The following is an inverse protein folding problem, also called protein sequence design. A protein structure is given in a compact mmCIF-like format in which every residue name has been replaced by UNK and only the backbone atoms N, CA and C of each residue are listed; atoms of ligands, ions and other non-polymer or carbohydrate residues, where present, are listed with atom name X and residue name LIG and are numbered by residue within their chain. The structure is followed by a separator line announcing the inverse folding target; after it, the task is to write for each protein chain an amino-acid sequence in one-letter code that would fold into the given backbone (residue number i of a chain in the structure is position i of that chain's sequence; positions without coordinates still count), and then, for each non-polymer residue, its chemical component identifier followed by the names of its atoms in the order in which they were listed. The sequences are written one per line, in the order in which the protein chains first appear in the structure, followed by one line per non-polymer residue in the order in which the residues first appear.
data_IF_922344231666
#
_entry.id   IF_922344231666
#
_cell.length_a   1.000
_cell.length_b   1.000
_cell.length_c   1.000
_cell.angle_alpha   90.00
_cell.angle_beta   90.00
_cell.angle_gamma   90.00
#
_symmetry.space_group_name_H-M   'P 1'
#
loop_
_entity.id
_entity.type
_entity.pdbx_description
1 polymer ?
#
# COMPACT_ATOMS: atom_id res chain seq x y z
N UNK A 1 -3.33 -16.60 -15.07
CA UNK A 1 -3.41 -17.32 -13.49
C UNK A 1 -2.50 -16.74 -12.69
N UNK A 2 -2.57 -15.11 -11.90
CA UNK A 2 -1.91 -14.54 -10.90
C UNK A 2 -1.84 -15.29 -9.61
N UNK A 3 -0.17 -15.26 -9.62
CA UNK A 3 -0.03 -16.53 -8.44
C UNK A 3 0.01 -15.22 -7.51
N UNK A 4 -1.25 -14.62 -6.69
CA UNK A 4 -1.09 -14.32 -5.37
C UNK A 4 -0.62 -14.71 -4.30
N UNK A 5 0.84 -14.07 -3.72
CA UNK A 5 1.45 -14.55 -2.54
C UNK A 5 0.56 -15.25 -1.14
N UNK A 6 0.56 -16.13 -1.14
CA UNK A 6 -0.24 -16.62 -0.06
C UNK A 6 1.03 -16.56 1.14
N UNK A 7 0.39 -15.67 1.91
CA UNK A 7 2.00 -15.63 2.96
C UNK A 7 1.09 -16.32 4.33
N UNK A 8 1.76 -17.69 4.54
CA UNK A 8 0.94 -18.09 6.05
C UNK A 8 1.51 -18.08 7.25
N UNK A 9 0.88 -18.09 8.44
CA UNK A 9 0.92 -18.16 9.85
C UNK A 9 0.46 -19.19 10.70
N UNK A 10 1.54 -19.56 11.08
CA UNK A 10 1.47 -21.07 11.64
C UNK A 10 0.94 -21.21 13.27
N UNK A 11 0.08 -22.02 13.32
CA UNK A 11 -1.23 -22.09 14.56
C UNK A 11 0.20 -23.13 15.24
N UNK A 12 0.04 -22.72 17.15
CA UNK A 12 1.02 -23.57 17.89
C UNK A 12 0.26 -24.45 18.34
N UNK A 13 -0.83 -24.43 18.32
CA UNK A 13 -1.73 -25.84 18.51
C UNK A 13 -1.75 -27.30 17.94
N UNK A 14 -2.12 -26.48 16.25
CA UNK A 14 -1.78 -27.87 15.69
C UNK A 14 -0.74 -27.45 14.20
N UNK A 15 0.20 -26.73 14.52
CA UNK A 15 1.27 -26.27 13.31
C UNK A 15 0.39 -26.30 12.39
N UNK A 16 -0.86 -25.85 11.82
CA UNK A 16 -1.42 -25.66 10.81
C UNK A 16 -1.58 -24.24 10.76
N UNK A 17 -1.29 -23.79 9.00
CA UNK A 17 -1.08 -22.46 8.94
C UNK A 17 -2.55 -21.75 8.88
N UNK A 18 -2.60 -20.87 9.23
CA UNK A 18 -3.56 -19.80 8.60
C UNK A 18 -2.78 -18.91 7.49
N UNK A 19 -3.90 -19.22 6.41
CA UNK A 19 -4.02 -17.96 5.34
C UNK A 19 -4.23 -16.57 6.12
N UNK A 20 -3.68 -15.89 5.76
CA UNK A 20 -4.17 -14.54 5.58
C UNK A 20 -4.30 -14.36 4.18
N UNK A 21 -5.54 -14.78 3.83
CA UNK A 21 -5.84 -14.72 2.07
C UNK A 21 -5.88 -12.79 1.61
N UNK A 22 -4.69 -13.05 1.03
CA UNK A 22 -4.25 -11.91 -0.02
C UNK A 22 -4.52 -12.33 -1.41
N UNK A 23 -5.59 -13.27 -1.52
CA UNK A 23 -5.86 -13.95 -2.73
C UNK A 23 -7.04 -12.80 -3.23
N UNK A 24 -6.74 -11.42 -3.64
CA UNK A 24 -7.80 -10.42 -4.00
C UNK A 24 -8.19 -10.29 -3.29
N UNK A 25 -7.72 -8.94 -2.12
CA UNK A 25 -8.16 -8.61 -0.91
C UNK A 25 -9.48 -8.26 -1.32
N UNK A 26 -10.77 -8.94 -0.73
CA UNK A 26 -12.18 -8.47 -0.24
C UNK A 26 -12.42 -7.37 -0.04
N UNK A 27 -13.42 -6.71 0.07
CA UNK A 27 -14.37 -5.74 0.49
C UNK A 27 -13.85 -4.78 1.80
N UNK A 28 -13.30 -4.13 2.05
CA UNK A 28 -13.34 -3.44 3.19
C UNK A 28 -14.21 -3.81 4.57
N UNK A 29 -15.13 -4.24 4.22
CA UNK A 29 -16.40 -4.86 5.42
C UNK A 29 -15.61 -6.50 6.07
N UNK A 30 -15.20 -7.26 5.09
CA UNK A 30 -14.68 -8.75 5.97
C UNK A 30 -13.25 -7.94 6.65
N UNK A 31 -12.58 -7.19 6.26
CA UNK A 31 -11.19 -6.67 7.29
C UNK A 31 -12.48 -6.30 8.72
N UNK A 32 -13.22 -5.62 8.78
CA UNK A 32 -14.17 -4.84 9.99
C UNK A 32 -14.86 -6.31 10.13
N UNK A 33 -15.20 -7.15 9.83
CA UNK A 33 -15.69 -8.27 10.64
C UNK A 33 -14.99 -9.19 11.51
N UNK A 34 -13.56 -9.10 11.51
CA UNK A 34 -12.31 -9.97 12.08
C UNK A 34 -12.57 -9.13 13.34
N UNK A 35 -13.20 -8.32 14.12
CA UNK A 35 -12.84 -8.32 15.14
C UNK A 35 -12.35 -9.19 16.03
N UNK A 36 -10.96 -9.46 15.98
CA UNK A 36 -9.93 -9.35 17.39
C UNK A 36 -8.76 -10.53 16.87
N UNK A 37 -8.93 -11.53 15.98
CA UNK A 37 -8.31 -12.97 16.24
C UNK A 37 -7.87 -13.45 14.95
N UNK A 38 -6.45 -13.63 14.61
CA UNK A 38 -6.16 -14.51 12.98
C UNK A 38 -6.31 -15.76 13.67
N UNK A 39 -7.56 -16.69 12.73
CA UNK A 39 -7.77 -17.74 13.25
C UNK A 39 -7.27 -19.37 12.76
N UNK A 40 -7.11 -20.61 13.18
CA UNK A 40 -6.40 -21.26 12.43
C UNK A 40 -7.46 -22.07 11.79
N UNK A 41 -7.27 -22.12 10.26
CA UNK A 41 -8.54 -22.64 9.37
C UNK A 41 -8.57 -24.00 9.75
N UNK A 42 -7.26 -24.95 10.70
CA UNK A 42 -7.74 -26.04 10.70
C UNK A 42 -8.49 -26.66 11.72
N UNK A 43 -7.90 -25.94 13.19
CA UNK A 43 -8.28 -25.77 14.64
C UNK A 43 -9.25 -25.07 15.14
N UNK A 44 -9.56 -24.16 14.37
CA UNK A 44 -10.24 -22.66 14.37
C UNK A 44 -9.88 -22.00 15.70
N UNK A 45 -8.87 -22.32 16.44
CA UNK A 45 -8.25 -21.48 17.92
C UNK A 45 -7.37 -20.28 17.17
N UNK A 46 -7.55 -19.34 17.85
CA UNK A 46 -6.95 -18.07 17.90
C UNK A 46 -5.00 -18.35 17.91
N UNK A 47 -4.64 -17.50 16.85
CA UNK A 47 -3.40 -17.34 16.89
C UNK A 47 -2.42 -15.93 17.25
N UNK A 48 -1.80 -16.62 18.62
CA UNK A 48 -1.60 -15.07 19.26
C UNK A 48 -0.37 -14.58 18.61
N UNK A 49 -0.62 -12.93 17.93
CA UNK A 49 0.81 -12.65 17.28
C UNK A 49 1.74 -12.25 18.77
N UNK A 50 3.16 -12.84 17.63
CA UNK A 50 4.55 -12.48 18.37
C UNK A 50 5.01 -11.78 17.76
N UNK A 51 6.81 -11.84 17.53
CA UNK A 51 7.21 -11.03 16.87
C UNK A 51 7.60 -11.88 16.25
N UNK A 52 7.44 -13.05 15.60
CA UNK A 52 7.46 -14.04 14.29
C UNK A 52 6.46 -13.18 12.75
N UNK A 53 5.23 -13.01 13.96
CA UNK A 53 4.28 -12.51 12.73
C UNK A 53 4.60 -11.29 12.17
N UNK A 54 5.07 -9.86 12.97
CA UNK A 54 6.01 -8.59 13.07
C UNK A 54 6.67 -9.08 12.15
N UNK A 55 7.28 -9.53 12.06
CA UNK A 55 8.75 -10.22 11.19
C UNK A 55 8.20 -10.46 9.80
N UNK A 56 6.95 -10.96 9.02
CA UNK A 56 6.37 -11.67 8.27
C UNK A 56 5.61 -10.53 7.63
N UNK A 57 5.04 -9.96 8.86
CA UNK A 57 3.89 -8.58 8.05
C UNK A 57 4.80 -7.66 7.40
N UNK A 58 5.96 -7.43 7.84
CA UNK A 58 6.75 -5.84 7.27
C UNK A 58 7.72 -6.87 6.18
N UNK A 59 7.79 -8.10 5.64
CA UNK A 59 8.31 -8.66 4.73
C UNK A 59 7.31 -8.32 3.41
N UNK A 60 6.12 -8.80 4.10
CA UNK A 60 4.90 -8.01 2.91
C UNK A 60 4.49 -7.10 2.59
N UNK A 61 4.62 -6.05 3.78
CA UNK A 61 4.63 -4.74 3.65
C UNK A 61 5.69 -3.97 2.32
N UNK A 62 7.11 -4.63 2.99
CA UNK A 62 8.46 -4.37 1.62
C UNK A 62 7.31 -4.64 0.58
N UNK A 63 7.29 -6.44 0.14
CA UNK A 63 7.25 -6.51 -1.07
C UNK A 63 6.05 -5.47 -2.11
N UNK A 64 4.92 -5.20 -0.78
CA UNK A 64 3.74 -4.63 -1.55
C UNK A 64 4.64 -3.02 -1.99
N UNK A 65 5.22 -2.48 -1.12
CA UNK A 65 5.83 -1.08 -1.68
C UNK A 65 6.49 -0.94 -2.91
N UNK A 66 7.36 -2.20 -2.79
CA UNK A 66 8.48 -2.41 -3.76
C UNK A 66 7.47 -2.40 -5.11
N UNK A 67 6.57 -3.19 -5.28
CA UNK A 67 5.77 -3.56 -6.37
C UNK A 67 5.33 -2.23 -6.71
N UNK A 68 4.45 -1.59 -5.93
CA UNK A 68 3.73 -0.51 -5.99
C UNK A 68 4.48 0.53 -6.74
N UNK A 69 5.87 1.00 -5.69
CA UNK A 69 6.98 2.20 -6.15
C UNK A 69 7.02 1.46 -8.04
N UNK A 70 7.22 0.39 -8.62
CA UNK A 70 7.94 0.08 -9.82
C UNK A 70 6.32 0.06 -10.84
N UNK A 71 4.97 -0.25 -9.96
CA UNK A 71 4.19 0.03 -11.00
C UNK A 71 3.99 1.53 -11.29
N UNK A 72 3.91 2.39 -10.86
CA UNK A 72 3.97 3.87 -10.73
C UNK A 72 5.42 4.26 -11.80
N UNK A 73 6.60 3.71 -11.43
CA UNK A 73 7.43 4.13 -12.65
C UNK A 73 7.28 3.46 -13.60
N UNK A 74 6.60 2.69 -13.99
CA UNK A 74 6.05 2.07 -14.97
C UNK A 74 4.92 2.94 -15.83
N UNK A 75 3.78 3.42 -14.58
CA UNK A 75 3.07 4.01 -15.49
C UNK A 75 3.82 5.51 -15.88
N UNK A 76 4.63 6.28 -14.84
CA UNK A 76 4.73 7.28 -15.53
C UNK A 76 5.85 7.51 -17.05
N UNK A 77 6.35 6.32 -17.08
CA UNK A 77 6.79 6.47 -18.55
C UNK A 77 5.75 6.28 -19.86
N UNK A 78 4.61 5.39 -19.61
CA UNK A 78 3.60 5.32 -20.17
C UNK A 78 2.73 6.83 -20.57
N UNK A 79 2.69 7.50 -19.34
CA UNK A 79 1.64 8.34 -19.68
C UNK A 79 2.34 9.55 -20.83
N UNK A 80 1.46 10.25 -21.29
CA UNK A 80 2.16 11.40 -22.35
C UNK A 80 1.59 12.58 -21.40
N UNK A 81 1.06 12.88 -20.91
CA UNK A 81 0.84 13.99 -20.39
C UNK A 81 1.43 14.20 -19.14
N UNK A 82 2.17 15.37 -19.52
CA UNK A 82 3.51 15.94 -17.64
C UNK A 82 2.86 15.90 -16.95
N UNK A 83 1.77 16.44 -16.80
CA UNK A 83 1.45 16.79 -14.87
C UNK A 83 1.36 15.18 -14.66
N UNK A 84 0.60 13.99 -15.48
CA UNK A 84 0.70 13.05 -14.83
C UNK A 84 1.46 11.72 -15.09
N UNK A 85 2.36 12.40 -15.90
CA UNK A 85 4.02 11.23 -15.48
C UNK A 85 4.73 12.30 -14.60
N UNK A 86 4.42 13.24 -14.14
CA UNK A 86 5.09 13.62 -12.62
C UNK A 86 4.31 13.17 -11.78
N UNK A 87 3.40 13.24 -11.42
CA UNK A 87 2.37 13.06 -10.28
C UNK A 87 2.63 11.57 -10.15
N UNK A 88 2.91 10.33 -11.00
CA UNK A 88 2.93 9.16 -10.98
C UNK A 88 4.29 9.08 -10.52
N UNK A 89 5.35 10.10 -11.08
CA UNK A 89 6.75 10.17 -10.67
C UNK A 89 7.03 10.05 -9.39
N UNK A 90 6.17 10.70 -8.80
CA UNK A 90 5.89 11.29 -7.00
C UNK A 90 5.81 10.05 -6.69
N UNK A 91 4.71 9.19 -6.99
CA UNK A 91 3.78 8.07 -6.11
C UNK A 91 5.13 7.36 -5.62
N UNK A 92 5.76 6.85 -7.03
CA UNK A 92 6.90 5.87 -7.06
C UNK A 92 7.91 6.43 -6.10
N UNK A 93 8.40 7.47 -6.10
CA UNK A 93 9.37 7.78 -4.93
C UNK A 93 8.49 7.57 -3.66
N UNK A 94 7.41 8.05 -3.37
CA UNK A 94 6.80 7.76 -2.17
C UNK A 94 6.99 5.94 -1.96
N UNK A 95 6.30 5.01 -2.56
CA UNK A 95 6.57 4.00 -2.14
C UNK A 95 7.93 3.03 -2.50
N UNK A 96 9.00 4.07 -2.75
CA UNK A 96 10.38 3.68 -2.41
C UNK A 96 10.42 4.60 -1.40
N UNK A 97 9.96 5.67 -0.61
CA UNK A 97 10.72 5.85 0.72
C UNK A 97 10.07 4.61 1.56
N UNK A 98 8.71 4.49 1.83
CA UNK A 98 7.98 3.42 2.55
C UNK A 98 8.94 2.38 2.56
N UNK A 99 9.12 1.59 1.02
CA UNK A 99 9.84 0.64 0.98
C UNK A 99 11.30 0.38 1.67
N UNK A 100 12.03 1.61 1.65
CA UNK A 100 13.35 2.04 2.53
C UNK A 100 13.25 2.07 3.86
N UNK A 101 12.08 2.50 4.72
CA UNK A 101 11.69 2.52 5.97
C UNK A 101 11.02 1.73 6.77
N UNK A 102 10.71 0.78 5.98
CA UNK A 102 10.36 -0.83 6.31
C UNK A 102 11.49 -1.60 6.20
N UNK A 103 12.70 -1.42 5.66
CA UNK A 103 13.17 -2.12 5.11
C UNK A 103 14.41 -1.95 6.43
N UNK A 104 14.52 -0.61 6.58
CA UNK A 104 15.16 -0.25 7.84
C UNK A 104 14.74 -0.91 8.74
N UNK A 105 13.74 -0.98 9.52
CA UNK A 105 12.87 -1.24 10.50
C UNK A 105 13.02 -2.46 10.47
N UNK A 106 13.06 -3.68 9.42
CA UNK A 106 13.13 -4.59 9.03
C UNK A 106 14.54 -5.47 9.64
N UNK A 107 15.98 -4.65 9.96
CA UNK A 107 16.76 -4.79 10.02
C UNK A 107 16.74 -4.12 11.71
N UNK A 108 16.58 -3.30 11.96
CA UNK A 108 16.43 -2.84 13.48
C UNK A 108 15.87 -4.06 14.56
N UNK A 109 14.32 -4.27 13.49
CA UNK A 109 14.00 -5.67 14.60
C UNK A 109 15.06 -7.17 14.82
N UNK A 110 15.75 -7.21 13.77
CA UNK A 110 16.46 -8.41 13.11
C UNK A 110 17.89 -7.78 14.20
N UNK A 111 18.69 -7.16 14.12
CA UNK A 111 19.59 -7.19 14.96
C UNK A 111 19.43 -6.20 16.58
N UNK A 112 17.56 -5.69 16.83
CA UNK A 112 18.08 -4.80 18.41
C UNK A 112 16.59 -5.38 18.81
N UNK A 113 15.35 -6.01 17.87
CA UNK A 113 14.36 -6.13 18.39
C UNK A 113 13.32 -5.28 18.82
N UNK A 114 13.94 -4.04 18.37
CA UNK A 114 13.30 -2.62 18.18
C UNK A 114 12.58 -1.75 17.30
N UNK A 115 11.19 -1.51 17.90
CA UNK A 115 10.94 -0.12 16.62
C UNK A 115 11.47 0.66 16.40
N UNK A 116 11.51 1.09 14.90
CA UNK A 116 12.20 2.72 14.93
C UNK A 116 10.91 3.53 14.80
N UNK A 117 11.40 4.66 14.94
CA UNK A 117 10.38 5.80 14.92
C UNK A 117 10.26 6.45 13.56
N UNK A 118 8.82 6.57 13.47
CA UNK A 118 8.71 6.88 11.35
C UNK A 118 7.62 8.06 11.92
N UNK A 119 8.53 8.83 11.34
CA UNK A 119 7.87 10.23 11.18
C UNK A 119 6.76 10.44 10.13
N UNK A 120 6.87 9.57 9.04
CA UNK A 120 6.13 9.97 7.54
C UNK A 120 7.00 10.13 6.83
N UNK A 121 6.58 10.19 5.53
CA UNK A 121 7.21 10.56 4.36
C UNK A 121 6.49 12.02 3.66
N UNK A 122 6.59 13.01 3.14
CA UNK A 122 5.53 13.96 2.75
C UNK A 122 6.19 14.13 1.45
N UNK A 123 5.21 14.81 0.35
CA UNK A 123 5.24 15.62 -0.71
C UNK A 123 6.31 16.84 -0.95
N UNK A 124 7.01 16.24 -1.77
CA UNK A 124 8.26 17.70 -1.95
C UNK A 124 7.62 18.03 -3.11
N UNK A 125 6.80 18.87 -3.15
CA UNK A 125 5.56 19.44 -4.54
C UNK A 125 6.34 20.17 -5.56
N UNK A 126 7.30 19.36 -6.32
CA UNK A 126 7.44 20.11 -7.40
C UNK A 126 6.66 21.15 -8.22
N UNK A 127 6.50 22.52 -8.46
CA UNK A 127 6.21 23.79 -8.34
C UNK A 127 6.53 23.81 -10.50
N UNK A 128 5.56 22.63 -11.07
CA UNK A 128 5.54 22.18 -12.68
C UNK A 128 4.66 23.64 -13.61
N UNK A 129 5.36 24.57 -13.87
CA UNK A 129 4.53 25.14 -14.92
C UNK A 129 4.39 24.45 -15.67
N UNK A 130 3.62 23.48 -15.79
CA UNK A 130 3.35 22.84 -17.08
C UNK A 130 1.64 22.79 -17.88
N UNK A 131 1.51 23.38 -18.51
CA UNK A 131 0.07 23.26 -19.52
C UNK A 131 -0.06 22.16 -19.37
N UNK A 132 -1.87 22.34 -18.91
CA UNK A 132 -2.42 21.03 -19.39
C UNK A 132 -2.93 20.67 -20.35
N UNK A 133 -2.39 19.68 -21.05
CA UNK A 133 -3.24 18.68 -22.54
C UNK A 133 -4.43 18.09 -22.09
N UNK A 134 -5.47 18.60 -23.33
CA UNK A 134 -6.69 17.59 -22.90
C UNK A 134 -6.45 16.32 -24.11
N UNK A 135 -6.07 15.15 -23.24
CA UNK A 135 -5.99 13.54 -23.53
C UNK A 135 -7.03 13.13 -23.64
N UNK A 136 -7.21 12.66 -24.99
CA UNK A 136 -8.38 11.67 -25.58
C UNK A 136 -7.67 10.16 -26.71
N UNK A 137 -8.76 9.92 -26.43
CA UNK A 137 -8.86 8.10 -27.01
C UNK A 137 -8.21 7.13 -26.08
N UNK A 138 -7.25 6.67 -26.75
CA UNK A 138 -6.55 5.31 -26.54
C UNK A 138 -5.80 5.69 -25.12
N UNK A 139 -5.27 6.78 -25.17
CA UNK A 139 -4.01 7.08 -24.15
C UNK A 139 -5.23 7.27 -22.83
N UNK A 140 -6.20 8.12 -23.11
CA UNK A 140 -7.23 8.85 -21.93
C UNK A 140 -7.81 7.20 -21.15
N UNK A 141 -7.91 6.26 -21.99
CA UNK A 141 -8.29 5.19 -21.81
C UNK A 141 -7.04 4.39 -20.65
N UNK A 142 -6.32 4.28 -21.19
CA UNK A 142 -5.16 3.41 -20.28
C UNK A 142 -4.55 4.31 -19.21
N UNK A 143 -4.79 5.08 -19.14
CA UNK A 143 -4.63 6.30 -17.78
C UNK A 143 -5.22 5.70 -17.13
N UNK A 144 -6.72 6.13 -17.23
CA UNK A 144 -8.06 5.57 -16.43
C UNK A 144 -7.67 4.31 -16.05
N UNK A 145 -7.67 3.38 -16.52
CA UNK A 145 -7.28 1.91 -16.18
C UNK A 145 -6.26 1.95 -15.57
N UNK A 146 -5.30 2.58 -15.79
CA UNK A 146 -3.89 2.61 -14.57
C UNK A 146 -4.00 3.28 -13.25
N UNK A 147 -4.77 4.47 -13.34
CA UNK A 147 -5.54 5.12 -11.92
C UNK A 147 -6.55 4.03 -11.48
N UNK A 148 -7.44 3.02 -11.96
CA UNK A 148 -8.38 2.23 -11.50
C UNK A 148 -7.52 1.54 -10.87
N UNK A 149 -6.57 0.90 -11.16
CA UNK A 149 -5.70 -0.30 -10.63
C UNK A 149 -4.92 0.40 -9.53
N UNK A 150 -4.65 1.47 -9.76
CA UNK A 150 -4.06 2.26 -8.24
C UNK A 150 -4.54 2.68 -7.52
N UNK A 151 -5.60 3.32 -7.17
CA UNK A 151 -6.73 3.56 -6.33
C UNK A 151 -7.22 2.15 -5.51
N UNK A 152 -7.49 1.13 -6.39
CA UNK A 152 -7.36 -0.15 -5.99
C UNK A 152 -6.32 -0.75 -4.69
N UNK A 153 -5.00 -0.85 -5.41
CA UNK A 153 -3.90 -1.36 -4.56
C UNK A 153 -3.56 -0.10 -3.28
N UNK A 154 -4.04 1.01 -3.15
CA UNK A 154 -3.69 2.05 -2.24
C UNK A 154 -4.46 1.53 -1.11
N UNK A 155 -5.89 1.26 -1.54
CA UNK A 155 -7.24 0.80 -0.87
C UNK A 155 -6.51 -0.21 -0.12
N UNK A 156 -6.15 -1.26 -0.75
CA UNK A 156 -5.17 -2.29 -0.36
C UNK A 156 -4.39 -2.40 0.95
N UNK A 157 -3.54 -1.50 0.39
CA UNK A 157 -2.07 -1.32 1.26
C UNK A 157 -2.70 -0.17 2.10
N UNK A 158 -3.56 0.73 2.34
CA UNK A 158 -4.22 1.24 3.91
C UNK A 158 -5.08 0.38 4.50
N UNK A 159 -6.06 -0.74 3.85
CA UNK A 159 -6.75 -1.51 4.89
C UNK A 159 -5.47 -2.22 5.51
N UNK A 160 -4.35 -3.01 5.01
CA UNK A 160 -3.45 -3.81 5.04
C UNK A 160 -2.64 -2.80 6.55
N UNK A 161 -2.13 -1.80 6.33
CA UNK A 161 -1.90 -0.73 7.48
C UNK A 161 -2.26 -0.49 8.34
N UNK A 162 -3.69 -0.62 8.65
CA UNK A 162 -4.84 -0.47 9.56
C UNK A 162 -4.81 -1.67 10.49
N UNK A 163 -4.98 -2.70 9.54
CA UNK A 163 -5.01 -4.03 10.39
C UNK A 163 -3.91 -4.28 11.13
N UNK A 164 -2.48 -4.67 10.62
CA UNK A 164 -1.12 -4.30 11.16
C UNK A 164 -1.14 -3.05 12.42
N UNK A 165 -1.77 -1.92 12.53
CA UNK A 165 -1.42 -1.05 13.91
C UNK A 165 -2.46 -1.72 15.25
N UNK A 166 -3.53 -2.48 14.75
CA UNK A 166 -4.77 -3.50 15.52
C UNK A 166 -3.97 -4.48 15.82
N UNK A 167 -2.79 -5.33 15.28
CA UNK A 167 -2.65 -6.51 15.79
C UNK A 167 -1.00 -6.74 16.54
N UNK A 168 -0.22 -5.24 15.90
CA UNK A 168 1.20 -5.15 16.56
C UNK A 168 0.60 -4.82 18.10
N UNK A 169 1.51 -5.17 18.76
CA UNK A 169 1.72 -4.74 20.37
C UNK A 169 2.37 -3.30 21.08
N UNK A 170 3.90 -2.99 19.72
CA UNK A 170 4.36 -2.19 20.60
C UNK A 170 3.70 -0.85 19.86
N UNK A 171 3.95 0.25 20.81
CA UNK A 171 3.14 1.48 20.33
C UNK A 171 4.12 2.04 19.27
N UNK A 172 5.19 2.31 19.04
CA UNK A 172 6.23 2.66 17.76
C UNK A 172 5.25 1.87 16.64
N UNK A 173 4.93 0.32 16.83
CA UNK A 173 4.82 -0.31 15.70
C UNK A 173 3.70 0.32 15.05
N UNK A 174 2.46 -0.04 16.23
CA UNK A 174 1.21 0.87 15.97
C UNK A 174 1.26 2.06 15.48
N UNK A 175 1.91 3.19 16.37
CA UNK A 175 1.69 4.70 15.37
C UNK A 175 2.61 4.74 13.75
N UNK A 176 3.38 3.86 13.46
CA UNK A 176 4.26 3.09 12.50
C UNK A 176 3.14 2.93 11.20
N UNK A 177 2.09 2.24 11.42
CA UNK A 177 0.91 1.43 10.70
C UNK A 177 0.16 2.21 10.48
N UNK A 178 -0.09 3.23 11.40
CA UNK A 178 -0.94 4.11 11.74
C UNK A 178 -1.44 5.65 10.44
N UNK A 179 0.28 5.75 10.73
CA UNK A 179 1.27 7.19 9.75
C UNK A 179 1.29 6.09 7.98
N UNK A 180 1.69 4.87 7.91
CA UNK A 180 1.57 4.37 6.29
C UNK A 180 -0.03 4.36 6.10
N UNK A 181 -1.01 3.82 6.88
CA UNK A 181 -2.50 4.08 6.71
C UNK A 181 -3.02 5.12 6.03
N UNK A 182 -1.82 6.16 6.96
CA UNK A 182 -2.61 7.36 6.65
C UNK A 182 -2.25 8.26 5.15
N UNK A 183 -1.32 8.15 4.97
CA UNK A 183 -0.07 8.24 3.80
C UNK A 183 -0.81 7.20 2.41
N UNK A 184 -1.35 6.15 3.01
CA UNK A 184 -2.11 5.54 1.57
C UNK A 184 -3.61 6.08 1.19
N UNK A 185 -4.06 6.65 2.58
CA UNK A 185 -5.33 7.51 2.38
C UNK A 185 -5.31 8.20 1.30
N UNK A 186 -4.28 9.59 1.45
CA UNK A 186 -4.03 10.70 1.21
C UNK A 186 -3.41 10.40 -0.40
N UNK A 187 -3.00 9.37 -0.92
CA UNK A 187 -2.24 8.60 -1.88
C UNK A 187 -3.68 7.85 -2.99
N UNK A 188 -5.05 7.36 -2.29
CA UNK A 188 -5.58 6.84 -2.96
C UNK A 188 -7.02 8.00 -3.00
N UNK A 189 -6.92 9.46 -2.39
CA UNK A 189 -7.71 10.79 -2.09
C UNK A 189 -6.77 11.06 -3.63
N UNK A 190 -5.42 11.23 -3.70
CA UNK A 190 -4.80 11.82 -4.90
C UNK A 190 -5.13 11.36 -6.20
N UNK A 191 -5.13 10.42 -6.25
CA UNK A 191 -5.62 9.12 -7.65
C UNK A 191 -6.84 9.24 -7.93
N UNK A 192 -7.81 9.28 -6.89
CA UNK A 192 -9.66 9.85 -7.47
C UNK A 192 -9.60 10.81 -7.94
N UNK A 193 -9.11 11.77 -7.77
CA UNK A 193 -9.08 13.31 -7.94
C UNK A 193 -8.78 13.46 -9.34
N UNK A 194 -7.27 12.56 -9.89
CA UNK A 194 -7.25 12.55 -11.24
C UNK A 194 -8.29 11.82 -11.83
N UNK A 195 -8.49 10.77 -11.52
CA UNK A 195 -9.81 10.13 -12.24
C UNK A 195 -10.26 11.00 -12.61
N UNK A 196 -11.60 11.22 -11.29
CA UNK A 196 -12.37 12.10 -11.99
C UNK A 196 -11.76 13.50 -12.92
N UNK A 197 -10.99 14.01 -12.43
CA UNK A 197 -10.72 14.85 -13.59
C UNK A 197 -10.31 14.67 -14.81
N UNK A 198 -9.74 13.37 -15.18
CA UNK A 198 -9.08 12.91 -16.52
C UNK A 198 -11.02 12.44 -16.92
N UNK A 199 -11.21 11.50 -16.69
CA UNK A 199 -12.90 11.18 -16.48
C UNK A 199 -13.63 12.07 -17.52
N UNK A 200 -13.96 13.39 -16.56
CA UNK A 200 -14.79 14.50 -16.65
C UNK A 200 -14.41 15.23 -17.78
N UNK A 201 -13.02 16.07 -17.68
CA UNK A 201 -12.34 16.70 -18.12
C UNK A 201 -11.38 16.37 -19.33
N UNK A 202 -10.81 15.34 -19.54
CA UNK A 202 -9.40 14.65 -20.22
C UNK A 202 -8.59 15.25 -19.87
N UNK A 203 -8.51 16.11 -18.53
CA UNK A 203 -7.41 16.59 -18.21
C UNK A 203 -6.75 16.33 -16.54
N UNK A 204 -5.20 15.99 -16.30
CA UNK A 204 -4.96 16.02 -15.35
C UNK A 204 -4.54 17.16 -14.83
N UNK A 205 -5.16 17.44 -13.71
CA UNK A 205 -5.34 18.14 -12.51
C UNK A 205 -4.25 18.62 -11.53
N UNK A 206 -3.17 17.61 -11.51
CA UNK A 206 -1.85 17.65 -10.88
C UNK A 206 -0.94 18.88 -10.68
N UNK A 207 -0.41 19.40 -10.03
CA UNK A 207 0.43 20.31 -9.75
C UNK A 207 -0.45 21.94 -9.62
N UNK A 208 -1.47 21.73 -10.16
CA UNK A 208 -2.45 23.56 -9.71
C UNK A 208 -3.07 23.25 -8.52
#
# INVERSE_FOLDING_TARGET
MGTGSKESFACEHCGAEADMTLEGFEKVADVIKRSKKLTCKACGQDIAWTKGEDFKAIEVAMQAEKEASQFYAKASKKTKDPRGRDMLQQLSEFETNHYNKLKELSKSLREKGEWILYSGTSLKKKALSIKADKIKGQDQLTDMDALKLAIREEKKAGAYYRSMAELTKDPRGKDMYKRLAGEEDLHEKLLNDQYYSLHNTGIWSWGD
#
